data_IF_034065513273
#
_entry.id   IF_034065513273
#
_cell.length_a   1.000
_cell.length_b   1.000
_cell.length_c   1.000
_cell.angle_alpha   90.00
_cell.angle_beta   90.00
_cell.angle_gamma   90.00
#
_symmetry.space_group_name_H-M   'P 1'
#
loop_
_entity.id
_entity.type
_entity.pdbx_description
1 polymer ?
#
# COMPACT_ATOMS: atom_id res chain seq x y z
N UNK A 1 -48.86 -65.66 -7.04
CA UNK A 1 -48.10 -64.58 -5.57
C UNK A 1 -47.13 -63.62 -6.10
N UNK A 2 -46.21 -63.94 -6.80
CA UNK A 2 -44.92 -63.10 -7.28
C UNK A 2 -44.96 -62.08 -8.30
N UNK A 3 -46.16 -61.49 -8.65
CA UNK A 3 -46.78 -60.41 -9.45
C UNK A 3 -47.37 -59.55 -8.36
N UNK A 4 -47.57 -59.83 -7.29
CA UNK A 4 -48.18 -58.80 -6.61
C UNK A 4 -47.49 -58.17 -5.52
N UNK A 5 -45.77 -59.10 -5.22
CA UNK A 5 -45.00 -57.97 -4.55
C UNK A 5 -44.28 -56.87 -5.39
N UNK A 6 -44.09 -57.22 -6.49
CA UNK A 6 -43.76 -56.35 -7.51
C UNK A 6 -44.22 -54.72 -7.40
N UNK A 7 -45.94 -55.03 -7.59
CA UNK A 7 -46.54 -53.99 -7.84
C UNK A 7 -46.52 -53.02 -6.48
N UNK A 8 -46.60 -53.59 -4.95
CA UNK A 8 -46.43 -53.46 -3.75
C UNK A 8 -45.30 -52.48 -3.51
N UNK A 9 -44.27 -53.11 -4.38
CA UNK A 9 -42.87 -52.39 -3.65
C UNK A 9 -42.44 -51.37 -4.61
N UNK A 10 -42.93 -51.31 -5.99
CA UNK A 10 -43.56 -49.68 -6.72
C UNK A 10 -43.87 -48.77 -6.13
N UNK A 11 -45.21 -48.95 -5.65
CA UNK A 11 -46.00 -48.51 -4.80
C UNK A 11 -45.07 -47.65 -3.45
N UNK A 12 -44.49 -48.33 -3.06
CA UNK A 12 -43.60 -48.16 -1.71
C UNK A 12 -42.59 -47.32 -2.43
N UNK A 13 -41.69 -47.44 -3.15
CA UNK A 13 -41.05 -46.60 -3.91
C UNK A 13 -40.98 -45.31 -4.27
N UNK A 14 -42.49 -44.88 -4.49
CA UNK A 14 -42.84 -43.49 -5.34
C UNK A 14 -43.48 -42.97 -3.96
N UNK A 15 -43.94 -43.06 -2.98
CA UNK A 15 -43.85 -42.26 -1.91
C UNK A 15 -42.73 -41.70 -0.96
N UNK A 16 -41.55 -42.39 -1.50
CA UNK A 16 -40.23 -41.69 -1.07
C UNK A 16 -39.94 -40.28 -1.35
N UNK A 17 -39.98 -40.13 -2.72
CA UNK A 17 -39.33 -39.25 -3.32
C UNK A 17 -40.17 -37.54 -2.91
N UNK A 18 -41.01 -37.62 -2.19
CA UNK A 18 -42.04 -36.24 -1.74
C UNK A 18 -41.92 -35.49 -0.16
N UNK A 19 -40.60 -35.80 0.24
CA UNK A 19 -40.14 -35.59 1.55
C UNK A 19 -38.88 -34.78 1.51
N UNK A 20 -39.08 -33.92 0.47
CA UNK A 20 -38.08 -32.66 0.76
C UNK A 20 -38.51 -32.01 1.23
N UNK A 21 -38.93 -31.75 2.85
CA UNK A 21 -39.51 -31.23 4.36
C UNK A 21 -38.71 -30.21 4.08
N UNK A 22 -38.97 -28.77 3.59
CA UNK A 22 -38.16 -27.53 3.29
C UNK A 22 -37.98 -27.42 5.02
N UNK A 23 -36.55 -28.02 5.31
CA UNK A 23 -36.25 -27.24 7.00
C UNK A 23 -36.25 -26.04 6.91
N UNK A 24 -37.11 -25.12 7.82
CA UNK A 24 -36.79 -23.73 8.01
C UNK A 24 -35.42 -23.51 8.42
N UNK A 25 -35.06 -22.82 7.23
CA UNK A 25 -34.04 -22.25 8.17
C UNK A 25 -34.30 -21.18 9.14
N UNK A 26 -33.55 -21.20 10.45
CA UNK A 26 -33.30 -20.67 11.09
C UNK A 26 -33.24 -18.87 11.06
N UNK A 27 -32.27 -18.67 10.27
CA UNK A 27 -31.71 -17.27 9.71
C UNK A 27 -32.49 -16.81 9.20
N UNK A 28 -33.92 -17.19 8.76
CA UNK A 28 -35.00 -17.09 8.06
C UNK A 28 -35.73 -16.21 9.06
N UNK A 29 -36.01 -16.27 10.20
CA UNK A 29 -36.30 -16.38 10.94
C UNK A 29 -36.16 -14.75 11.90
N UNK A 30 -37.02 -13.67 11.95
CA UNK A 30 -37.15 -12.49 12.75
C UNK A 30 -38.19 -12.21 13.46
N UNK A 31 -37.76 -11.05 14.00
CA UNK A 31 -38.78 -10.60 15.16
C UNK A 31 -38.66 -9.17 14.79
N UNK A 32 -40.35 -8.28 15.24
CA UNK A 32 -40.24 -7.23 15.50
C UNK A 32 -41.33 -6.29 16.02
N UNK A 33 -41.07 -5.31 16.36
CA UNK A 33 -42.53 -4.67 17.04
C UNK A 33 -43.28 -3.26 15.96
N UNK A 34 -44.29 -3.24 16.30
CA UNK A 34 -44.93 -2.42 15.37
C UNK A 34 -44.96 -1.14 15.98
N UNK A 35 -44.54 -0.56 15.22
CA UNK A 35 -43.86 1.06 15.39
C UNK A 35 -45.13 2.21 15.02
N UNK A 36 -45.53 2.19 13.49
CA UNK A 36 -46.69 2.69 13.18
C UNK A 36 -47.94 1.90 11.96
N UNK A 37 -48.77 2.09 11.80
CA UNK A 37 -49.97 1.59 11.35
C UNK A 37 -50.83 2.67 10.59
N UNK A 38 -50.31 2.55 9.25
CA UNK A 38 -51.43 3.22 8.32
C UNK A 38 -52.51 2.16 7.80
N UNK A 39 -54.25 2.09 8.19
CA UNK A 39 -54.81 1.26 8.24
C UNK A 39 -55.64 1.14 6.59
N UNK A 40 -55.67 1.92 6.15
CA UNK A 40 -56.16 2.37 4.69
C UNK A 40 -54.83 2.28 3.59
N UNK A 41 -54.09 2.96 3.80
CA UNK A 41 -52.57 2.59 2.89
C UNK A 41 -52.27 0.95 2.83
N UNK A 42 -52.79 -0.19 3.78
CA UNK A 42 -52.56 -1.25 4.21
C UNK A 42 -50.98 -0.95 4.68
N UNK A 43 -50.42 -0.17 4.92
CA UNK A 43 -48.86 -0.17 5.22
C UNK A 43 -48.55 -0.58 6.77
N UNK A 44 -47.52 -0.76 7.40
CA UNK A 44 -47.69 -1.34 8.75
C UNK A 44 -45.77 -1.25 8.29
N UNK A 45 -45.37 -0.35 9.41
CA UNK A 45 -43.98 -0.12 9.93
C UNK A 45 -43.40 -0.89 11.41
N UNK A 46 -42.32 -1.61 11.06
CA UNK A 46 -42.14 -2.41 12.24
C UNK A 46 -40.54 -1.79 12.41
N UNK A 47 -40.36 -1.85 13.88
CA UNK A 47 -39.27 -1.66 14.26
C UNK A 47 -38.52 -3.29 14.50
N UNK A 48 -37.46 -3.35 13.69
CA UNK A 48 -37.29 -4.62 14.19
C UNK A 48 -35.25 -4.51 14.52
N UNK A 49 -34.70 -5.53 15.22
CA UNK A 49 -33.82 -5.85 15.87
C UNK A 49 -33.10 -7.11 15.59
N UNK A 50 -32.56 -6.80 14.16
CA UNK A 50 -32.09 -8.02 13.04
C UNK A 50 -30.94 -7.74 12.19
N UNK A 51 -29.61 -7.59 12.37
CA UNK A 51 -28.27 -7.14 11.70
C UNK A 51 -28.41 -7.78 10.23
N UNK A 52 -29.51 -8.90 9.58
CA UNK A 52 -29.32 -9.49 8.31
C UNK A 52 -30.85 -8.77 8.03
N UNK A 53 -31.03 -7.33 8.35
CA UNK A 53 -32.00 -6.84 7.80
C UNK A 53 -31.72 -6.54 6.41
N UNK A 54 -30.49 -5.69 6.40
CA UNK A 54 -29.81 -5.56 5.15
C UNK A 54 -30.15 -5.99 4.02
N UNK A 55 -30.05 -7.66 4.35
CA UNK A 55 -30.22 -8.77 2.79
C UNK A 55 -32.24 -8.87 2.41
N UNK A 56 -32.86 -8.17 3.01
CA UNK A 56 -34.18 -8.03 2.33
C UNK A 56 -34.39 -6.87 1.89
N UNK A 57 -35.12 -7.41 0.16
CA UNK A 57 -34.87 -6.25 -1.20
C UNK A 57 -36.62 -6.04 -0.92
N UNK A 58 -36.14 -4.40 -1.35
CA UNK A 58 -37.63 -4.12 -1.99
C UNK A 58 -38.80 -4.88 -3.00
N UNK A 59 -39.43 -5.59 -2.18
CA UNK A 59 -40.18 -6.45 -3.24
C UNK A 59 -40.75 -7.78 -2.85
N UNK A 60 -39.51 -8.30 -1.76
CA UNK A 60 -39.81 -9.55 -1.22
C UNK A 60 -41.05 -9.81 -0.51
N UNK A 61 -41.24 -11.23 -0.11
CA UNK A 61 -42.40 -11.64 0.76
C UNK A 61 -41.61 -11.79 1.99
N UNK A 62 -42.36 -11.08 2.79
CA UNK A 62 -42.81 -11.21 4.38
C UNK A 62 -43.93 -12.28 4.87
N UNK A 63 -43.51 -13.57 5.40
CA UNK A 63 -44.85 -14.07 6.62
C UNK A 63 -44.71 -13.30 7.88
N UNK A 64 -45.49 -12.87 8.68
CA UNK A 64 -45.29 -12.66 9.93
C UNK A 64 -46.73 -12.93 10.58
N UNK A 65 -46.02 -13.25 12.30
CA UNK A 65 -47.36 -13.55 12.92
C UNK A 65 -47.32 -13.25 14.39
N UNK A 66 -48.63 -13.40 14.85
CA UNK A 66 -47.99 -12.26 16.62
C UNK A 66 -47.79 -13.55 17.38
N UNK A 67 -47.22 -12.77 18.82
CA UNK A 67 -46.82 -14.40 19.90
C UNK A 67 -47.88 -15.19 19.94
N UNK A 68 -47.53 -16.85 19.99
CA UNK A 68 -48.61 -17.83 19.97
C UNK A 68 -49.67 -18.06 18.87
N UNK A 69 -49.57 -17.54 18.09
CA UNK A 69 -50.06 -17.95 16.67
C UNK A 69 -49.52 -18.19 15.62
N UNK A 70 -48.71 -19.15 15.23
CA UNK A 70 -48.36 -20.08 14.12
C UNK A 70 -48.89 -20.13 13.23
N UNK A 71 -49.86 -20.61 13.16
CA UNK A 71 -51.29 -21.10 12.45
C UNK A 71 -51.44 -20.06 11.99
N UNK A 72 -52.22 -18.88 12.16
CA UNK A 72 -52.63 -17.77 11.69
C UNK A 72 -51.45 -16.67 11.39
N UNK A 73 -51.04 -16.94 9.79
CA UNK A 73 -50.09 -16.29 9.29
C UNK A 73 -50.28 -15.21 8.69
N UNK A 74 -50.22 -14.42 8.62
CA UNK A 74 -50.22 -12.94 7.38
C UNK A 74 -48.75 -12.68 6.12
N UNK A 75 -49.18 -12.31 5.85
CA UNK A 75 -48.51 -12.29 4.87
C UNK A 75 -48.33 -11.06 3.79
N UNK A 76 -47.25 -10.57 3.46
CA UNK A 76 -47.25 -8.98 2.99
C UNK A 76 -45.99 -8.63 2.17
N UNK A 77 -45.64 -7.60 1.81
CA UNK A 77 -44.20 -7.25 0.72
C UNK A 77 -43.89 -6.15 0.99
N UNK A 78 -42.16 -6.00 1.14
CA UNK A 78 -41.53 -5.11 1.72
C UNK A 78 -41.43 -3.74 0.68
N UNK A 79 -42.07 -2.49 1.16
CA UNK A 79 -42.08 -1.59 0.53
C UNK A 79 -40.55 -1.22 0.77
N UNK A 80 -39.66 -0.62 1.73
CA UNK A 80 -38.81 -0.14 1.82
C UNK A 80 -38.44 -0.83 3.44
N UNK A 81 -37.04 -0.73 3.60
CA UNK A 81 -35.98 -0.98 4.90
C UNK A 81 -35.16 0.14 5.34
N UNK A 82 -34.90 0.18 6.49
CA UNK A 82 -33.84 0.80 7.18
C UNK A 82 -32.82 0.05 7.87
N UNK A 83 -32.38 0.14 9.03
CA UNK A 83 -31.24 -0.29 9.54
C UNK A 83 -32.09 -0.59 10.58
N UNK A 84 -33.33 -0.27 11.52
CA UNK A 84 -34.27 -0.17 12.33
C UNK A 84 -35.59 -0.56 12.02
N UNK A 85 -36.14 -0.57 10.83
CA UNK A 85 -37.63 -0.52 10.63
C UNK A 85 -37.48 -0.91 9.35
N UNK A 86 -38.30 -1.65 8.89
CA UNK A 86 -39.30 -2.60 8.05
C UNK A 86 -40.55 -2.00 7.50
N UNK A 87 -40.56 -1.57 6.46
CA UNK A 87 -42.03 -1.02 5.79
C UNK A 87 -42.46 -2.00 5.19
N UNK A 88 -43.73 -3.10 5.64
CA UNK A 88 -44.24 -3.75 5.08
C UNK A 88 -45.76 -3.46 4.56
N UNK A 89 -46.43 -3.70 3.20
CA UNK A 89 -47.21 -3.63 3.07
C UNK A 89 -48.14 -4.55 2.89
N UNK A 90 -49.42 -5.21 3.45
CA UNK A 90 -50.15 -6.37 3.89
C UNK A 90 -51.21 -6.76 3.20
N UNK A 91 -51.57 -7.69 2.45
CA UNK A 91 -52.36 -8.46 1.38
C UNK A 91 -53.54 -8.17 2.21
N UNK A 92 -53.84 -9.14 3.02
CA UNK A 92 -55.19 -8.58 3.62
C UNK A 92 -55.11 -7.89 5.01
N UNK A 93 -54.95 -6.77 5.02
CA UNK A 93 -55.11 -5.75 6.25
C UNK A 93 -56.53 -6.38 7.48
N UNK A 94 -57.13 -6.05 7.27
CA UNK A 94 -58.33 -6.54 7.60
C UNK A 94 -58.59 -8.07 8.83
N UNK A 95 -58.49 -8.81 7.87
CA UNK A 95 -58.42 -10.19 8.29
C UNK A 95 -57.11 -10.30 8.96
N UNK A 96 -56.07 -9.79 8.44
CA UNK A 96 -54.95 -9.67 9.67
C UNK A 96 -55.46 -9.21 11.14
N UNK A 97 -55.78 -7.93 11.29
CA UNK A 97 -56.43 -7.36 12.32
C UNK A 97 -56.92 -7.82 13.07
N UNK A 98 -58.16 -8.70 12.74
CA UNK A 98 -59.07 -9.42 13.50
C UNK A 98 -58.33 -10.74 14.40
N UNK A 99 -57.35 -11.32 13.67
CA UNK A 99 -56.75 -12.48 14.08
C UNK A 99 -55.51 -12.03 14.55
N UNK A 100 -54.76 -10.99 13.96
CA UNK A 100 -53.24 -10.74 15.31
C UNK A 100 -53.49 -9.10 15.14
N UNK A 101 -54.44 -8.51 16.55
CA UNK A 101 -54.17 -7.36 15.96
C UNK A 101 -53.05 -6.24 15.90
N UNK A 102 -52.87 -5.43 15.00
CA UNK A 102 -51.66 -4.65 14.65
C UNK A 102 -51.24 -3.37 16.03
N UNK A 103 -51.72 -3.77 17.04
CA UNK A 103 -51.20 -2.37 18.18
C UNK A 103 -50.15 -2.07 17.84
N UNK A 104 -49.73 -0.75 18.23
CA UNK A 104 -48.50 -0.10 18.47
C UNK A 104 -47.98 -0.84 19.58
N UNK A 105 -46.52 -1.52 19.43
CA UNK A 105 -45.33 -2.00 20.21
C UNK A 105 -46.01 -3.41 20.48
N UNK A 106 -47.12 -4.03 19.77
CA UNK A 106 -47.09 -5.63 19.36
C UNK A 106 -45.92 -6.02 18.83
N UNK A 107 -45.62 -7.48 19.64
CA UNK A 107 -44.66 -8.01 19.07
C UNK A 107 -44.77 -9.09 17.99
N UNK A 108 -44.26 -9.28 16.82
CA UNK A 108 -44.57 -9.90 15.65
C UNK A 108 -43.10 -10.72 14.92
N UNK A 109 -43.47 -12.44 15.08
CA UNK A 109 -42.46 -13.13 14.36
C UNK A 109 -42.28 -12.67 12.94
N UNK A 110 -41.67 -13.36 12.26
CA UNK A 110 -41.22 -12.66 10.84
C UNK A 110 -40.50 -13.91 10.14
N UNK A 111 -40.65 -14.50 9.09
CA UNK A 111 -40.34 -15.56 8.15
C UNK A 111 -40.39 -15.12 6.70
N UNK A 112 -39.24 -15.21 5.94
CA UNK A 112 -39.53 -14.67 4.40
C UNK A 112 -37.95 -15.92 3.80
N UNK A 113 -38.45 -16.86 3.10
CA UNK A 113 -38.19 -17.56 2.33
C UNK A 113 -36.94 -16.98 1.32
N UNK A 114 -37.39 -15.67 0.78
CA UNK A 114 -36.18 -14.88 -0.42
C UNK A 114 -35.22 -14.54 0.73
N UNK A 115 -34.92 -14.03 2.20
CA UNK A 115 -34.30 -13.92 3.14
C UNK A 115 -33.39 -15.10 3.14
N UNK A 116 -33.70 -16.37 3.57
CA UNK A 116 -33.02 -17.20 2.88
C UNK A 116 -32.19 -17.44 1.89
N UNK A 117 -32.86 -17.21 1.24
CA UNK A 117 -32.14 -17.07 -0.38
C UNK A 117 -31.14 -16.19 -0.51
N UNK A 118 -31.39 -14.82 -0.42
CA UNK A 118 -30.56 -13.70 -0.18
C UNK A 118 -29.40 -14.05 0.59
N UNK A 119 -29.41 -14.68 1.75
CA UNK A 119 -28.44 -14.78 2.55
C UNK A 119 -27.42 -15.73 2.27
N UNK A 120 -27.89 -17.06 1.79
CA UNK A 120 -27.32 -17.58 0.68
C UNK A 120 -26.40 -17.21 -0.28
N UNK A 121 -26.85 -16.09 -0.89
CA UNK A 121 -26.16 -15.90 -2.44
C UNK A 121 -25.16 -14.95 -1.31
N UNK A 122 -25.59 -14.27 -0.36
CA UNK A 122 -24.36 -13.31 0.11
C UNK A 122 -23.39 -14.09 0.89
N UNK A 123 -23.62 -15.41 1.23
CA UNK A 123 -22.47 -16.49 1.67
C UNK A 123 -21.74 -16.47 0.76
N UNK A 124 -21.92 -17.55 -0.28
CA UNK A 124 -21.33 -17.56 -1.83
C UNK A 124 -20.39 -16.29 -2.19
N UNK A 125 -21.23 -15.26 -2.01
CA UNK A 125 -20.30 -13.87 -2.46
C UNK A 125 -19.44 -13.32 -2.01
N UNK A 126 -19.64 -13.78 -0.56
CA UNK A 126 -18.35 -13.63 0.31
C UNK A 126 -17.15 -14.39 0.59
N UNK A 127 -17.61 -15.98 0.03
CA UNK A 127 -16.14 -16.49 -0.07
C UNK A 127 -15.58 -16.06 -1.40
N UNK A 128 -16.42 -16.28 -2.76
CA UNK A 128 -15.57 -15.60 -3.56
C UNK A 128 -14.54 -14.17 -3.48
N UNK A 129 -15.20 -13.43 -2.72
CA UNK A 129 -14.80 -11.78 -2.69
C UNK A 129 -13.49 -12.31 -1.61
N UNK A 130 -13.15 -12.94 -0.57
CA UNK A 130 -12.40 -13.62 0.09
C UNK A 130 -11.29 -13.77 -0.30
N UNK A 131 -11.57 -15.17 -1.55
CA UNK A 131 -10.79 -15.63 -2.69
C UNK A 131 -9.97 -14.86 -3.36
N UNK A 132 -10.57 -13.53 -3.69
CA UNK A 132 -10.08 -12.71 -4.65
C UNK A 132 -9.28 -11.54 -3.60
N UNK A 133 -9.35 -11.47 -2.94
CA UNK A 133 -8.94 -10.46 -1.89
C UNK A 133 -7.39 -10.63 -1.61
N UNK A 134 -7.38 -12.49 -1.01
CA UNK A 134 -5.87 -12.87 -1.02
C UNK A 134 -5.34 -13.29 -1.95
N UNK A 135 -6.51 -13.35 -3.55
CA UNK A 135 -4.83 -13.23 -4.70
C UNK A 135 -4.47 -11.93 -4.79
N UNK A 136 -5.10 -11.10 -4.56
CA UNK A 136 -5.29 -9.59 -4.56
C UNK A 136 -3.53 -9.29 -3.86
N UNK A 137 -4.07 -9.85 -2.48
CA UNK A 137 -2.89 -9.43 -1.75
C UNK A 137 -1.41 -10.35 -2.35
N UNK A 138 -1.53 -11.37 -2.58
CA UNK A 138 -0.47 -12.20 -2.69
C UNK A 138 0.02 -11.42 -4.42
N UNK A 139 -0.47 -11.24 -5.03
CA UNK A 139 -0.57 -10.00 -6.12
C UNK A 139 0.98 -8.64 -5.86
N UNK A 140 0.53 -8.22 -4.53
CA UNK A 140 1.21 -7.06 -4.00
C UNK A 140 2.02 -7.18 -3.24
N UNK A 141 2.51 -8.37 -2.66
CA UNK A 141 3.18 -8.75 -2.26
C UNK A 141 4.21 -9.47 -3.19
N UNK A 142 4.15 -9.91 -4.40
CA UNK A 142 4.91 -10.25 -5.19
C UNK A 142 5.50 -9.16 -6.04
N UNK A 143 4.38 -8.16 -6.54
CA UNK A 143 5.05 -6.99 -6.77
C UNK A 143 5.90 -6.00 -5.91
N UNK A 144 6.00 -5.72 -4.57
CA UNK A 144 6.35 -5.19 -3.66
C UNK A 144 7.98 -6.01 -3.20
N UNK A 145 8.17 -7.45 -3.47
CA UNK A 145 9.76 -8.03 -3.73
C UNK A 145 10.45 -8.09 -5.21
N UNK A 146 9.22 -7.46 -6.10
CA UNK A 146 9.91 -6.86 -7.11
C UNK A 146 10.78 -5.67 -6.96
N UNK A 147 9.74 -4.68 -6.41
CA UNK A 147 10.30 -3.35 -6.46
C UNK A 147 11.51 -3.45 -5.46
N UNK A 148 11.84 -4.17 -4.36
CA UNK A 148 13.11 -4.00 -3.67
C UNK A 148 14.30 -4.85 -3.80
N UNK A 149 13.89 -5.83 -5.30
CA UNK A 149 14.64 -6.41 -5.94
C UNK A 149 15.38 -5.88 -6.70
N UNK A 150 15.03 -4.42 -7.57
CA UNK A 150 14.82 -3.43 -8.22
C UNK A 150 15.98 -2.42 -7.75
N UNK A 151 15.31 -2.18 -6.62
CA UNK A 151 15.93 -0.91 -5.63
C UNK A 151 17.19 -1.33 -5.33
N UNK A 152 17.46 -2.77 -4.67
CA UNK A 152 18.75 -3.03 -4.30
C UNK A 152 19.88 -3.29 -5.49
N UNK A 153 19.60 -3.69 -6.79
CA UNK A 153 20.34 -3.43 -8.11
C UNK A 153 20.79 -2.16 -7.75
N UNK A 154 19.82 -1.29 -8.49
CA UNK A 154 20.24 0.16 -8.73
C UNK A 154 21.28 0.55 -7.54
N UNK A 155 20.89 0.57 -6.02
CA UNK A 155 21.93 0.94 -4.94
C UNK A 155 23.25 0.36 -5.37
N UNK A 156 23.29 -0.91 -5.67
CA UNK A 156 24.73 -1.82 -6.17
C UNK A 156 25.29 -1.60 -7.12
N UNK A 157 24.47 -1.04 -8.23
CA UNK A 157 25.47 0.14 -9.29
C UNK A 157 25.95 0.97 -9.14
N UNK A 158 24.96 2.24 -8.32
CA UNK A 158 25.21 3.35 -7.82
C UNK A 158 26.42 2.87 -6.65
N UNK A 159 26.73 2.41 -5.36
CA UNK A 159 27.78 2.05 -4.47
C UNK A 159 28.95 1.91 -5.67
N UNK A 160 28.97 0.95 -6.77
CA UNK A 160 29.93 0.74 -7.31
C UNK A 160 30.88 1.91 -8.31
N UNK A 161 29.60 2.96 -8.66
CA UNK A 161 30.24 4.15 -9.83
C UNK A 161 30.59 5.25 -8.87
N UNK A 162 30.28 4.71 -7.18
CA UNK A 162 30.52 6.25 -6.00
C UNK A 162 31.88 5.69 -5.65
N UNK A 163 31.92 4.43 -5.45
CA UNK A 163 33.59 4.19 -5.38
C UNK A 163 34.35 4.10 -6.65
N UNK A 164 34.30 4.18 -7.59
CA UNK A 164 34.94 4.11 -8.19
C UNK A 164 35.53 5.66 -8.81
N UNK A 165 34.53 6.68 -8.38
CA UNK A 165 34.70 8.04 -8.12
C UNK A 165 35.88 8.41 -6.88
N UNK A 166 35.26 7.99 -6.49
CA UNK A 166 36.13 8.50 -4.72
C UNK A 166 37.37 7.63 -5.14
N UNK A 167 38.12 6.36 -5.90
CA UNK A 167 39.64 6.27 -6.13
C UNK A 167 39.98 7.32 -7.45
N UNK A 168 38.95 7.42 -8.11
CA UNK A 168 39.53 8.25 -8.70
C UNK A 168 39.98 10.05 -8.58
N UNK A 169 39.28 10.22 -7.56
CA UNK A 169 39.43 11.63 -6.59
C UNK A 169 40.83 11.73 -5.82
N UNK A 170 40.66 10.44 -5.25
CA UNK A 170 42.03 10.32 -4.47
C UNK A 170 43.49 9.75 -5.57
N UNK A 171 43.29 9.00 -6.30
CA UNK A 171 44.42 9.07 -7.55
C UNK A 171 45.00 10.64 -7.98
N UNK A 172 44.06 11.24 -8.30
CA UNK A 172 44.42 12.85 -9.01
C UNK A 172 44.66 13.39 -7.63
N UNK A 173 44.47 13.45 -6.71
CA UNK A 173 45.12 13.93 -5.30
C UNK A 173 46.24 13.74 -5.24
N UNK A 174 46.90 12.81 -5.47
CA UNK A 174 47.92 12.27 -5.63
C UNK A 174 49.17 12.74 -6.21
N UNK A 175 48.43 12.36 -7.67
CA UNK A 175 49.32 12.85 -8.45
C UNK A 175 49.67 14.66 -8.56
N UNK A 176 48.17 15.56 -7.94
CA UNK A 176 48.55 16.60 -7.34
C UNK A 176 49.54 17.15 -6.80
N UNK A 177 50.08 16.24 -6.04
CA UNK A 177 50.91 16.08 -4.34
C UNK A 177 51.87 15.84 -4.74
N UNK A 178 52.32 14.71 -5.71
CA UNK A 178 53.42 14.91 -6.57
C UNK A 178 53.96 15.73 -7.15
N UNK A 179 53.60 16.29 -7.63
CA UNK A 179 53.43 17.89 -9.22
C UNK A 179 54.12 18.38 -8.26
N UNK A 180 53.04 19.17 -6.89
CA UNK A 180 53.80 19.61 -6.01
C UNK A 180 55.20 19.75 -5.07
N UNK A 181 55.58 18.42 -5.21
CA UNK A 181 56.57 17.98 -4.61
C UNK A 181 57.60 18.13 -5.53
N UNK A 182 57.44 18.27 -6.51
CA UNK A 182 58.40 18.05 -7.92
C UNK A 182 58.62 19.80 -8.03
N UNK A 183 57.65 20.46 -7.68
CA UNK A 183 57.93 22.04 -8.13
C UNK A 183 58.68 22.47 -6.56
N UNK A 184 58.35 21.89 -6.15
CA UNK A 184 59.24 22.47 -4.58
C UNK A 184 60.59 21.88 -4.86
N UNK A 185 61.12 20.51 -5.11
CA UNK A 185 62.08 20.87 -5.48
C UNK A 185 62.68 21.21 -6.13
N UNK A 186 62.36 21.48 -7.51
CA UNK A 186 63.00 22.72 -8.67
C UNK A 186 63.33 23.74 -7.98
N UNK A 187 62.07 24.53 -7.45
CA UNK A 187 62.22 25.64 -6.97
C UNK A 187 63.81 25.50 -5.57
N UNK A 188 63.43 24.40 -4.76
CA UNK A 188 64.83 24.37 -3.80
C UNK A 188 66.19 24.35 -4.76
N UNK A 189 66.41 23.42 -5.54
CA UNK A 189 67.46 23.09 -6.60
C UNK A 189 68.15 24.74 -7.33
N UNK A 190 66.94 25.40 -7.79
CA UNK A 190 67.21 26.60 -8.47
C UNK A 190 67.69 27.46 -7.37
N UNK A 191 67.02 27.69 -6.18
CA UNK A 191 67.47 28.73 -5.29
C UNK A 191 69.34 28.40 -4.87
N UNK A 192 69.45 27.34 -4.59
CA UNK A 192 70.38 26.89 -4.53
C UNK A 192 71.67 27.13 -5.69
N UNK A 193 71.58 26.75 -6.75
CA UNK A 193 71.98 27.31 -7.87
C UNK A 193 72.31 28.44 -8.06
N UNK A 194 71.49 29.69 -7.77
CA UNK A 194 71.59 31.19 -7.52
C UNK A 194 72.58 31.31 -6.55
N UNK A 195 72.60 30.98 -5.13
CA UNK A 195 73.99 31.31 -4.64
C UNK A 195 74.96 30.79 -4.80
N UNK A 196 74.90 29.38 -5.49
CA UNK A 196 76.26 29.46 -5.87
C UNK A 196 76.35 30.31 -7.30
N UNK A 197 75.93 30.67 -8.46
CA UNK A 197 76.53 31.42 -9.21
C UNK A 197 76.52 33.15 -8.40
N UNK A 198 75.89 33.64 -7.41
CA UNK A 198 76.10 34.94 -6.67
C UNK A 198 77.96 34.82 -6.08
N UNK A 199 78.10 33.50 -5.22
CA UNK A 199 79.74 33.27 -4.99
C UNK A 199 80.53 33.16 -6.32
N UNK A 200 80.30 32.51 -7.56
CA UNK A 200 81.36 32.60 -8.09
C UNK A 200 81.32 33.78 -9.31
N UNK A 201 80.19 34.69 -9.18
CA UNK A 201 80.35 36.17 -9.33
C UNK A 201 81.28 36.93 -8.32
N UNK A 202 81.28 36.98 -7.31
CA UNK A 202 82.09 37.78 -6.66
C UNK A 202 83.24 37.21 -6.39
N UNK A 203 83.98 35.69 -6.75
CA UNK A 203 84.71 35.46 -7.15
C UNK A 203 85.26 36.16 -8.28
N UNK A 204 84.72 35.71 -9.35
CA UNK A 204 84.82 36.83 -10.91
C UNK A 204 85.48 38.15 -10.40
N UNK A 205 84.59 38.90 -9.73
CA UNK A 205 84.94 40.32 -9.38
C UNK A 205 85.97 40.26 -8.33
N UNK A 206 86.46 39.28 -7.84
CA UNK A 206 87.89 40.02 -6.89
C UNK A 206 89.04 39.42 -7.72
N UNK A 207 89.02 38.42 -8.52
CA UNK A 207 90.28 37.91 -9.46
C UNK A 207 89.87 39.08 -10.88
N UNK A 208 89.18 40.10 -10.87
CA UNK A 208 89.35 40.99 -11.87
C UNK A 208 90.00 41.48 -11.93
N UNK A 209 91.34 41.23 -12.99
CA UNK A 209 92.74 41.85 -13.35
C UNK A 209 92.13 43.53 -14.32
N UNK A 210 92.51 44.15 -13.33
CA UNK A 210 91.96 45.51 -13.92
C UNK A 210 93.37 45.93 -14.30
N UNK A 211 93.51 45.53 -15.81
CA UNK A 211 94.60 46.36 -17.13
C UNK A 211 95.14 47.37 -16.49
N UNK A 212 95.18 48.42 -15.48
CA UNK A 212 95.85 49.45 -14.94
C UNK A 212 96.09 49.17 -13.64
N UNK A 213 97.28 48.47 -13.20
CA UNK A 213 98.01 48.53 -11.98
C UNK A 213 98.61 49.38 -11.07
N UNK A 214 98.51 50.71 -12.13
CA UNK A 214 99.03 51.90 -11.74
C UNK A 214 97.98 52.52 -11.58
N UNK A 215 97.92 52.99 -10.32
CA UNK A 215 97.27 54.11 -9.35
C UNK A 215 98.47 55.11 -9.32
N UNK A 216 98.63 56.19 -10.38
CA UNK A 216 100.08 56.94 -10.22
C UNK A 216 99.95 57.85 -8.81
N UNK A 217 101.04 56.49 -8.34
CA UNK A 217 101.58 56.97 -6.91
C UNK A 217 102.15 58.62 -6.95
N UNK A 218 101.98 59.39 -6.31
CA UNK A 218 102.53 61.02 -5.99
C UNK A 218 103.90 61.47 -6.73
N UNK A 219 104.42 60.00 -6.04
CA UNK A 219 106.20 60.10 -6.19
C UNK A 219 106.57 59.53 -7.34
N UNK A 220 105.49 59.12 -8.46
CA UNK A 220 106.08 58.72 -9.52
C UNK A 220 106.04 60.29 -11.26
N UNK A 221 106.04 61.37 -10.31
CA UNK A 221 105.47 62.24 -10.93
C UNK A 221 107.53 63.12 -11.40
N UNK A 222 108.42 62.30 -11.08
CA UNK A 222 109.97 63.22 -11.47
C UNK A 222 110.38 62.74 -12.44
N UNK A 223 110.63 63.38 -13.11
CA UNK A 223 110.89 64.12 -14.60
C UNK A 223 112.02 63.29 -14.82
N UNK A 224 113.45 62.93 -14.05
CA UNK A 224 114.64 62.78 -14.72
C UNK A 224 114.85 60.73 -14.52
N UNK A 225 113.83 60.43 -14.17
CA UNK A 225 114.22 58.68 -14.41
C UNK A 225 113.06 58.23 -15.01
N UNK A 226 111.67 59.34 -15.89
CA UNK A 226 111.31 58.36 -16.75
C UNK A 226 111.45 57.64 -17.92
N UNK A 227 111.82 56.15 -18.41
CA UNK A 227 111.84 55.72 -19.88
C UNK A 227 111.10 54.84 -19.44
N UNK A 228 110.26 55.43 -20.55
CA UNK A 228 109.12 54.04 -21.18
C UNK A 228 109.59 53.35 -21.90
N UNK A 229 108.95 51.87 -22.45
CA UNK A 229 108.59 51.54 -23.37
C UNK A 229 107.39 51.13 -22.97
#
# INVERSE_FOLDING_TARGET
MKKVYVLLMAILCFQASFAALSKKDPLAKFSGRVSNLNLDARLVRFKVNFDNIKFLNKGDEVDFWGQHQERNKCSGKILGRSSDYLLVKVYKIEWCNEQSPMALGRFFHFYSVDLSNNISVARKLTEILLKKRLALEGKVQRNKKLIETYLQRVEAVNNRYELLRRKLEQEWREELTKLEEDQIEIVRNTNGLEVRLNETNHKLELYQIEDNNLKLDRWSLDKTLYYEK
#
